data_IF_284953839277
#
_entry.id   IF_284953839277
#
_cell.length_a   1.000
_cell.length_b   1.000
_cell.length_c   1.000
_cell.angle_alpha   90.00
_cell.angle_beta   90.00
_cell.angle_gamma   90.00
#
_symmetry.space_group_name_H-M   'P 1'
#
loop_
_entity.id
_entity.type
_entity.pdbx_description
1 polymer ?
#
# COMPACT_ATOMS: atom_id res chain seq x y z
N UNK A 1 21.04 -16.11 8.59
CA UNK A 1 19.38 -16.09 8.58
C UNK A 1 19.20 -15.99 6.91
N UNK A 2 17.76 -16.71 6.50
CA UNK A 2 17.33 -17.03 5.38
C UNK A 2 16.88 -15.66 4.48
N UNK A 3 16.51 -15.21 3.23
CA UNK A 3 16.15 -13.91 3.00
C UNK A 3 14.48 -14.11 3.01
N UNK A 4 14.17 -15.49 3.06
CA UNK A 4 12.74 -15.60 3.78
C UNK A 4 12.30 -15.04 5.14
N UNK A 5 13.42 -15.26 6.13
CA UNK A 5 12.98 -15.07 7.26
C UNK A 5 13.46 -13.53 7.84
N UNK A 6 14.47 -13.25 7.29
CA UNK A 6 14.51 -11.35 7.28
C UNK A 6 13.15 -10.78 6.43
N UNK A 7 12.58 -11.30 5.61
CA UNK A 7 11.20 -10.48 4.95
C UNK A 7 10.30 -10.77 5.94
N UNK A 8 9.94 -12.18 6.67
CA UNK A 8 8.89 -12.02 7.30
C UNK A 8 9.02 -10.88 8.67
N UNK A 9 10.64 -11.03 9.43
CA UNK A 9 10.41 -9.92 10.56
C UNK A 9 10.45 -8.43 9.71
N UNK A 10 10.20 -8.18 8.72
CA UNK A 10 10.59 -7.26 8.04
C UNK A 10 8.97 -6.63 8.55
N UNK A 11 7.72 -7.84 7.47
CA UNK A 11 6.47 -7.56 7.66
C UNK A 11 6.03 -7.61 8.83
N UNK A 12 6.72 -7.99 10.10
CA UNK A 12 6.14 -8.25 11.27
C UNK A 12 6.06 -7.03 12.24
N UNK A 13 8.04 -6.41 11.62
CA UNK A 13 7.79 -5.17 12.38
C UNK A 13 6.76 -4.27 11.48
N UNK A 14 6.48 -4.08 10.19
CA UNK A 14 5.74 -3.13 9.97
C UNK A 14 4.06 -3.28 10.79
N UNK A 15 3.77 -4.74 11.11
CA UNK A 15 2.48 -4.87 11.60
C UNK A 15 2.21 -4.21 13.45
N UNK A 16 3.78 -4.62 13.85
CA UNK A 16 4.09 -4.06 15.45
C UNK A 16 3.64 -2.92 15.38
N UNK A 17 4.36 -2.16 14.73
CA UNK A 17 4.95 -0.77 14.70
C UNK A 17 5.12 0.61 13.34
N UNK A 18 3.40 -0.15 12.83
CA UNK A 18 2.87 0.81 12.10
C UNK A 18 3.12 2.47 12.02
N UNK A 19 3.51 2.77 10.45
CA UNK A 19 4.01 3.67 10.11
C UNK A 19 2.93 4.59 9.68
N UNK A 20 2.67 6.18 10.40
CA UNK A 20 1.77 6.98 9.82
C UNK A 20 0.18 6.58 10.00
N UNK A 21 0.27 5.43 10.86
CA UNK A 21 -1.66 5.37 11.46
C UNK A 21 -2.16 6.54 11.73
N UNK A 22 -3.30 6.94 11.27
CA UNK A 22 -3.84 8.01 11.78
C UNK A 22 -4.78 8.35 10.72
N UNK A 23 -6.01 9.34 11.26
CA UNK A 23 -6.47 10.07 9.60
C UNK A 23 -5.98 11.55 9.73
N UNK A 24 -6.18 11.84 8.44
CA UNK A 24 -5.72 13.38 8.49
C UNK A 24 -6.71 14.31 8.96
N UNK A 25 -6.51 15.29 9.35
CA UNK A 25 -7.59 16.63 9.87
C UNK A 25 -8.33 17.02 8.90
N UNK A 26 -7.73 17.26 7.31
CA UNK A 26 -8.34 17.95 6.64
C UNK A 26 -8.08 17.05 5.39
N UNK A 27 -8.89 15.94 4.75
CA UNK A 27 -8.30 15.18 3.72
C UNK A 27 -9.42 15.53 2.58
N UNK A 28 -8.56 15.70 1.52
CA UNK A 28 -9.31 15.84 -0.06
C UNK A 28 -10.16 15.25 -0.19
N UNK A 29 -9.76 13.37 0.04
CA UNK A 29 -10.53 12.44 -1.07
C UNK A 29 -10.15 11.36 0.27
N UNK A 30 -11.01 10.24 0.08
CA UNK A 30 -11.39 9.05 1.18
C UNK A 30 -11.57 7.90 0.31
N UNK A 31 -11.37 7.12 1.04
CA UNK A 31 -12.09 6.01 0.39
C UNK A 31 -11.88 4.80 1.33
N UNK A 32 -13.25 3.89 1.32
CA UNK A 32 -13.07 2.94 2.29
C UNK A 32 -13.20 1.56 1.29
N UNK A 33 -12.43 0.60 1.71
CA UNK A 33 -12.52 -0.38 1.13
C UNK A 33 -12.17 -2.03 2.05
N UNK A 34 -12.86 -2.87 1.59
CA UNK A 34 -13.05 -4.19 2.40
C UNK A 34 -12.32 -4.64 1.71
N UNK A 35 -11.47 -5.94 2.22
CA UNK A 35 -11.73 -7.38 1.84
C UNK A 35 -12.54 -8.46 2.28
N UNK A 36 -13.66 -8.51 2.32
CA UNK A 36 -14.75 -9.89 3.14
C UNK A 36 -14.24 -11.48 3.54
N UNK A 37 -13.56 -11.68 2.37
CA UNK A 37 -12.52 -12.66 2.59
C UNK A 37 -11.95 -12.68 3.83
N UNK A 38 -11.47 -12.03 4.30
CA UNK A 38 -10.07 -12.06 5.21
C UNK A 38 -10.92 -11.52 6.25
N UNK A 39 -11.48 -10.50 5.98
CA UNK A 39 -12.52 -9.62 7.11
C UNK A 39 -11.47 -8.11 7.08
N UNK A 40 -10.51 -7.78 6.35
CA UNK A 40 -9.77 -6.65 6.31
C UNK A 40 -10.93 -5.42 5.81
N UNK A 41 -10.02 -4.54 6.20
CA UNK A 41 -10.87 -2.97 6.22
C UNK A 41 -9.70 -2.05 6.03
N UNK A 42 -10.24 -1.04 5.21
CA UNK A 42 -9.47 0.21 5.44
C UNK A 42 -9.94 1.29 5.55
N UNK A 43 -9.49 2.10 5.66
CA UNK A 43 -9.80 3.75 5.44
C UNK A 43 -8.80 4.77 5.02
N UNK A 44 -8.79 4.80 3.86
CA UNK A 44 -7.76 5.67 3.67
C UNK A 44 -7.87 7.12 2.82
N UNK A 45 -7.07 8.42 3.34
CA UNK A 45 -7.53 9.71 3.09
C UNK A 45 -5.86 10.12 2.37
N UNK A 46 -6.02 11.33 1.25
CA UNK A 46 -5.09 11.82 0.60
C UNK A 46 -5.30 13.32 1.14
N UNK A 47 -4.53 14.05 0.86
CA UNK A 47 -3.92 15.48 1.09
C UNK A 47 -3.27 15.83 -0.05
N UNK A 48 -2.58 16.92 0.23
CA UNK A 48 -1.29 17.53 -1.17
C UNK A 48 -1.02 18.64 0.43
N UNK A 49 0.57 18.21 0.45
CA UNK A 49 1.26 19.63 1.12
C UNK A 49 1.37 20.41 0.15
N UNK A 50 2.03 22.01 0.84
CA UNK A 50 1.77 23.12 -0.11
C UNK A 50 2.90 23.50 -1.19
N UNK A 51 3.95 21.87 -1.75
CA UNK A 51 4.82 21.75 -2.55
C UNK A 51 3.92 20.87 -3.41
N UNK A 52 3.07 20.38 -3.32
CA UNK A 52 2.39 19.22 -3.86
C UNK A 52 2.50 17.65 -4.04
N UNK A 53 3.24 17.23 -2.90
CA UNK A 53 3.76 15.85 -1.90
C UNK A 53 2.43 15.01 -1.57
N UNK A 54 2.22 14.21 -1.30
CA UNK A 54 1.09 13.65 -1.57
C UNK A 54 1.33 13.28 0.37
N UNK A 55 -0.06 13.87 0.78
CA UNK A 55 -0.01 13.63 1.70
C UNK A 55 -1.49 11.83 2.76
N UNK A 56 -0.94 10.76 3.07
CA UNK A 56 -1.50 10.16 3.65
C UNK A 56 -1.85 9.67 4.98
N UNK A 57 -3.10 9.40 5.13
CA UNK A 57 -3.58 9.00 6.93
C UNK A 57 -4.48 7.78 6.50
N UNK A 58 -4.37 6.78 7.81
CA UNK A 58 -5.17 5.65 7.18
C UNK A 58 -5.51 5.57 8.97
N UNK A 59 -6.55 4.05 8.49
CA UNK A 59 -7.13 3.43 9.63
C UNK A 59 -7.37 2.05 8.95
N UNK A 60 -7.22 1.05 9.55
CA UNK A 60 -8.05 -0.29 9.04
C UNK A 60 -7.68 -1.50 10.53
N UNK A 61 -8.65 -1.99 10.21
CA UNK A 61 -8.64 -3.78 10.94
C UNK A 61 -8.68 -4.94 9.81
N UNK A 62 -7.90 -5.35 10.45
CA UNK A 62 -7.19 -7.02 9.51
C UNK A 62 -6.37 -8.20 10.21
N UNK A 63 -5.65 -8.60 8.99
CA UNK A 63 -4.74 -9.68 9.08
C UNK A 63 -3.16 -9.13 9.39
N UNK A 64 -2.07 -9.62 9.46
CA UNK A 64 -1.31 -8.83 9.80
C UNK A 64 -0.13 -8.50 7.91
N UNK A 65 -0.73 -9.36 7.13
CA UNK A 65 -0.75 -8.45 6.16
C UNK A 65 -1.00 -7.41 5.59
N UNK A 66 -2.26 -7.17 6.01
CA UNK A 66 -2.86 -5.76 5.12
C UNK A 66 -2.33 -4.83 6.05
N UNK A 67 -2.07 -5.13 7.37
CA UNK A 67 -1.87 -4.29 8.60
C UNK A 67 0.00 -3.36 8.11
N UNK A 68 0.34 -4.28 7.75
CA UNK A 68 2.41 -4.19 7.20
C UNK A 68 2.11 -3.59 6.11
N UNK A 69 1.25 -3.97 5.08
CA UNK A 69 1.04 -3.42 3.61
C UNK A 69 1.04 -2.12 3.77
N UNK A 70 -0.03 -1.66 4.71
CA UNK A 70 -1.03 -0.17 4.89
C UNK A 70 0.64 0.68 5.58
N UNK A 71 1.11 0.68 6.34
CA UNK A 71 2.43 0.86 6.67
C UNK A 71 3.76 0.69 5.79
N UNK A 72 3.93 0.30 5.27
CA UNK A 72 4.60 0.23 4.35
C UNK A 72 4.34 1.20 2.99
N UNK A 73 3.32 1.47 2.63
CA UNK A 73 2.67 2.03 1.66
C UNK A 73 3.04 3.54 1.96
N UNK A 74 3.02 3.64 3.00
CA UNK A 74 2.52 5.17 4.09
C UNK A 74 4.50 6.04 4.21
N UNK A 75 5.21 4.51 4.35
CA UNK A 75 6.56 4.58 4.12
C UNK A 75 7.55 5.16 3.05
N UNK A 76 6.68 4.58 1.78
CA UNK A 76 6.87 4.64 0.48
C UNK A 76 6.64 5.98 -0.09
N UNK A 77 5.68 6.59 0.35
CA UNK A 77 4.92 7.31 -0.35
C UNK A 77 4.82 8.56 -0.04
N UNK A 78 4.76 8.84 1.57
CA UNK A 78 4.34 10.18 2.33
C UNK A 78 5.64 11.12 1.99
N UNK A 79 4.75 12.49 1.24
CA UNK A 79 5.32 13.62 1.03
C UNK A 79 6.36 13.14 -0.63
N UNK A 80 6.04 12.13 -1.55
CA UNK A 80 6.38 12.37 -2.41
C UNK A 80 5.43 12.97 -4.02
N UNK A 81 5.83 13.57 -4.86
CA UNK A 81 5.00 13.64 -5.89
C UNK A 81 3.61 12.49 -6.24
N UNK A 82 2.48 13.25 -6.66
CA UNK A 82 1.57 12.11 -6.75
C UNK A 82 2.33 11.11 -8.06
N UNK A 83 2.51 11.80 -9.04
CA UNK A 83 3.17 10.85 -9.86
C UNK A 83 3.87 9.62 -10.02
N UNK A 84 5.21 10.43 -8.36
CA UNK A 84 6.11 8.65 -8.39
C UNK A 84 5.38 8.18 -7.63
N UNK A 85 4.38 8.66 -6.44
CA UNK A 85 3.81 7.64 -5.52
C UNK A 85 3.18 6.64 -6.76
N UNK A 86 2.48 7.11 -7.90
CA UNK A 86 1.68 5.93 -8.96
C UNK A 86 2.64 5.23 -8.95
N UNK A 87 4.29 5.62 -9.98
CA UNK A 87 4.94 4.51 -10.46
C UNK A 87 5.70 3.24 -8.84
N UNK A 88 5.76 4.00 -7.92
CA UNK A 88 5.44 3.11 -6.57
C UNK A 88 4.41 1.74 -6.71
N UNK A 89 3.32 2.78 -6.84
CA UNK A 89 2.12 1.39 -6.66
C UNK A 89 1.75 0.90 -7.63
N UNK A 90 2.39 0.77 -8.86
CA UNK A 90 2.46 -0.01 -10.04
C UNK A 90 3.00 -1.23 -9.84
N UNK A 91 4.43 -0.43 -9.32
CA UNK A 91 5.48 -1.51 -8.98
C UNK A 91 5.17 -2.49 -8.28
N UNK A 92 3.98 -2.47 -6.64
CA UNK A 92 4.18 -2.83 -5.81
C UNK A 92 2.66 -4.09 -6.65
N UNK A 93 1.92 -3.29 -7.51
CA UNK A 93 0.54 -4.45 -7.88
C UNK A 93 1.13 -5.61 -8.86
N UNK A 94 2.31 -5.09 -9.68
CA UNK A 94 3.54 -5.88 -10.24
C UNK A 94 4.19 -7.04 -9.72
N UNK A 95 4.30 -6.46 -9.08
CA UNK A 95 4.66 -7.89 -7.90
C UNK A 95 3.99 -8.45 -7.20
N UNK A 96 2.57 -8.07 -6.40
CA UNK A 96 1.44 -8.87 -6.35
C UNK A 96 0.79 -10.07 -7.84
N UNK A 97 1.58 -9.48 -8.83
CA UNK A 97 0.57 -10.23 -9.88
C UNK A 97 1.95 -11.02 -10.59
N UNK A 98 3.33 -10.91 -9.81
CA UNK A 98 4.17 -11.94 -10.56
C UNK A 98 4.40 -13.28 -9.66
N UNK A 99 3.67 -13.88 -8.86
CA UNK A 99 3.22 -15.63 -8.61
C UNK A 99 4.37 -15.52 -7.79
N UNK A 100 5.46 -14.71 -7.17
CA UNK A 100 6.56 -15.23 -6.55
C UNK A 100 7.98 -14.88 -7.46
N UNK A 101 7.60 -14.87 -8.78
CA UNK A 101 8.93 -14.96 -9.70
C UNK A 101 9.46 -13.89 -9.79
N UNK A 102 9.23 -12.59 -9.59
CA UNK A 102 9.74 -11.18 -9.79
C UNK A 102 11.12 -11.23 -8.82
N UNK A 103 12.23 -10.19 -8.88
CA UNK A 103 12.70 -10.06 -8.51
C UNK A 103 12.59 -8.45 -8.17
N UNK A 104 12.28 -8.39 -6.85
CA UNK A 104 11.78 -6.89 -6.75
C UNK A 104 12.87 -6.16 -6.96
N UNK A 105 13.06 -4.56 -6.86
CA UNK A 105 13.69 -3.83 -6.91
C UNK A 105 13.57 -2.76 -5.99
N UNK A 106 13.99 -3.14 -4.63
CA UNK A 106 14.51 -2.54 -3.63
C UNK A 106 14.73 -0.67 -3.64
N UNK A 107 15.27 -0.59 -4.55
CA UNK A 107 15.17 1.37 -4.61
C UNK A 107 13.85 1.66 -4.84
N UNK A 108 13.34 0.78 -5.58
CA UNK A 108 12.04 1.50 -5.59
C UNK A 108 10.56 1.16 -4.61
N UNK A 109 11.02 -0.13 -4.09
CA UNK A 109 9.99 -0.88 -3.07
C UNK A 109 10.13 -0.68 -1.88
N UNK A 110 11.57 -0.60 -1.56
CA UNK A 110 11.96 -0.58 0.18
C UNK A 110 11.31 -1.78 0.68
N UNK A 111 10.87 -1.50 1.75
CA UNK A 111 10.54 -2.76 2.30
C UNK A 111 9.39 -3.51 2.09
N UNK A 112 8.39 -3.02 0.74
CA UNK A 112 7.85 -3.83 -0.22
C UNK A 112 8.39 -4.72 -0.75
N UNK A 113 9.23 -5.08 -0.81
CA UNK A 113 10.30 -6.17 -1.67
C UNK A 113 9.88 -7.45 -0.85
N UNK A 114 9.80 -7.31 0.50
CA UNK A 114 9.37 -8.25 1.86
C UNK A 114 8.06 -8.96 1.27
N UNK A 115 7.40 -8.72 0.54
CA UNK A 115 5.74 -9.31 0.11
C UNK A 115 6.26 -9.77 -0.88
N UNK A 116 7.07 -10.08 -1.97
CA UNK A 116 7.48 -11.15 -2.94
C UNK A 116 6.74 -12.74 -2.67
N UNK A 117 7.42 -13.20 -1.42
CA UNK A 117 6.41 -14.22 -1.33
C UNK A 117 4.98 -14.61 -0.83
N UNK A 118 4.37 -13.04 -1.01
CA UNK A 118 3.08 -13.37 -0.54
C UNK A 118 3.01 -13.08 -1.75
N UNK A 119 3.02 -12.89 -3.18
CA UNK A 119 2.40 -13.13 -4.34
C UNK A 119 2.49 -14.51 -4.57
N UNK A 120 2.53 -15.10 -4.26
CA UNK A 120 3.11 -16.87 -4.15
C UNK A 120 1.11 -17.41 -3.69
N UNK A 121 0.54 -16.69 -3.00
CA UNK A 121 -0.51 -17.06 -2.42
C UNK A 121 -1.95 -16.17 -2.93
N UNK A 122 -2.87 -16.47 -3.61
CA UNK A 122 -3.86 -15.64 -4.29
C UNK A 122 -4.74 -15.12 -3.09
N UNK A 123 -5.16 -15.27 -1.56
CA UNK A 123 -5.70 -14.98 -0.61
C UNK A 123 -5.17 -13.78 -0.06
N UNK A 124 -4.33 -14.05 -0.05
CA UNK A 124 -3.08 -12.77 0.67
C UNK A 124 -2.75 -12.20 -0.22
N UNK A 125 -2.24 -11.83 -1.36
CA UNK A 125 -2.24 -10.95 -2.45
C UNK A 125 -3.59 -9.67 -2.56
N UNK A 126 -4.56 -10.21 -2.09
CA UNK A 126 -5.84 -8.97 -2.04
C UNK A 126 -5.67 -8.60 -0.55
N UNK A 127 -5.19 -8.94 0.80
CA UNK A 127 -4.98 -8.53 1.84
C UNK A 127 -3.62 -7.58 1.70
N UNK A 128 -2.56 -7.68 0.84
CA UNK A 128 -1.32 -6.84 0.77
C UNK A 128 -2.00 -5.00 -0.70
N UNK A 129 -2.99 -6.11 -1.26
CA UNK A 129 -3.20 -4.68 -1.76
C UNK A 129 -4.82 -3.42 -1.44
N UNK A 130 -4.87 -4.36 -0.49
CA UNK A 130 -6.60 -3.31 -0.30
C UNK A 130 -5.66 -2.00 0.19
N UNK A 131 -4.78 -1.75 0.67
CA UNK A 131 -3.86 -0.05 1.19
C UNK A 131 -4.13 0.60 -0.38
N UNK A 132 -3.37 -0.40 -0.85
CA UNK A 132 -2.76 0.34 -2.16
C UNK A 132 -4.19 0.95 -3.13
N UNK A 133 -4.77 0.00 -3.35
CA UNK A 133 -6.18 -0.08 -4.05
C UNK A 133 -6.80 1.34 -3.75
N UNK A 134 -7.01 1.18 -2.13
CA UNK A 134 -7.35 2.16 -1.49
C UNK A 134 -7.27 3.83 -1.70
N UNK A 135 -5.77 3.56 -1.81
CA UNK A 135 -5.16 4.73 -2.12
C UNK A 135 -5.65 5.46 -3.28
N UNK A 136 -5.66 4.64 -4.37
CA UNK A 136 -5.76 5.06 -5.47
C UNK A 136 -7.08 5.76 -5.80
N UNK A 137 -7.67 4.75 -5.16
CA UNK A 137 -9.50 5.55 -5.33
C UNK A 137 -9.49 6.91 -4.38
N UNK A 138 -8.73 7.06 -3.45
CA UNK A 138 -8.84 8.17 -2.88
C UNK A 138 -8.17 9.38 -3.93
N UNK A 139 -7.39 8.80 -4.20
CA UNK A 139 -6.30 10.10 -5.25
C UNK A 139 -7.59 10.41 -6.14
N UNK A 140 -8.01 9.68 -6.85
CA UNK A 140 -9.62 9.83 -7.89
C UNK A 140 -10.47 10.96 -7.26
N UNK A 141 -10.61 10.56 -5.85
CA UNK A 141 -11.96 11.18 -5.37
C UNK A 141 -11.33 12.37 -4.97
N UNK A 142 -10.25 12.68 -4.98
CA UNK A 142 -9.22 14.14 -4.14
C UNK A 142 -8.99 14.63 -5.46
N UNK A 143 -9.60 14.22 -7.02
CA UNK A 143 -8.91 14.96 -8.08
C UNK A 143 -7.47 14.92 -8.51
N UNK A 144 -6.96 14.63 -7.64
CA UNK A 144 -5.06 13.92 -7.68
C UNK A 144 -5.19 13.53 -9.10
N UNK A 145 -5.57 12.29 -9.36
CA UNK A 145 -5.69 11.47 -10.74
C UNK A 145 -6.94 11.46 -11.26
N UNK A 146 -7.18 11.49 -12.47
CA UNK A 146 -7.64 11.58 -13.61
C UNK A 146 -8.59 10.15 -13.46
N UNK A 147 -8.53 9.66 -13.55
CA UNK A 147 -8.78 7.97 -13.79
C UNK A 147 -8.12 7.12 -13.21
N UNK A 148 -8.67 5.84 -12.77
CA UNK A 148 -8.01 4.68 -12.48
C UNK A 148 -7.93 3.74 -14.01
N UNK A 149 -6.63 3.50 -14.30
CA UNK A 149 -5.60 2.52 -15.37
C UNK A 149 -6.61 1.28 -15.33
N UNK A 150 -6.92 0.98 -16.48
CA UNK A 150 -7.97 -0.17 -16.89
C UNK A 150 -7.10 -1.58 -16.29
N UNK A 151 -5.81 -1.95 -15.97
CA UNK A 151 -5.53 -3.01 -15.47
C UNK A 151 -5.12 -2.77 -14.38
N UNK A 152 -5.83 -2.33 -13.67
CA UNK A 152 -5.44 -2.69 -12.08
C UNK A 152 -6.46 -3.28 -11.25
N UNK A 153 -7.05 -4.68 -11.97
CA UNK A 153 -8.03 -5.47 -11.20
C UNK A 153 -6.78 -6.33 -10.94
#
# INVERSE_FOLDING_TARGET
MSLESLYQEIILDHYKNPRGRGLLEAPLGTAFHVNPTCGDEINMQVASDAAGGLLIGYEGTGCSISQASASVLYELVQGLPVAEAEKIRLAFVELMHSQGNAEPDEEVLGDGVAFVGVAKYPARIKCALLAWMALQDAEIKADLVMTAPLDER
#
